data_IF_647836206990
#
_entry.id   IF_647836206990
#
_cell.length_a   1.000
_cell.length_b   1.000
_cell.length_c   1.000
_cell.angle_alpha   90.00
_cell.angle_beta   90.00
_cell.angle_gamma   90.00
#
_symmetry.space_group_name_H-M   'P 1'
#
loop_
_entity.id
_entity.type
_entity.pdbx_description
1 polymer ?
#
# COMPACT_ATOMS: atom_id res chain seq x y z
N UNK A 1 -13.75 45.55 30.51
CA UNK A 1 -12.45 45.17 30.32
C UNK A 1 -12.26 44.01 29.25
N UNK A 2 -11.07 44.65 28.29
CA UNK A 2 -11.24 43.52 27.37
C UNK A 2 -9.57 42.44 27.66
N UNK A 3 -10.50 41.38 27.18
CA UNK A 3 -9.27 40.45 27.33
C UNK A 3 -9.15 39.77 25.89
N UNK A 4 -7.66 39.88 25.79
CA UNK A 4 -6.65 39.82 24.61
C UNK A 4 -6.91 37.82 24.43
N UNK A 5 -6.92 37.51 23.97
CA UNK A 5 -6.79 35.97 23.61
C UNK A 5 -5.00 36.26 23.13
N UNK A 6 -3.91 36.11 24.10
CA UNK A 6 -2.66 35.94 23.24
C UNK A 6 -2.67 34.84 22.69
N UNK A 7 -2.48 34.51 21.16
CA UNK A 7 -2.12 33.59 20.41
C UNK A 7 -0.72 33.70 20.69
N UNK A 8 -0.41 32.55 21.15
CA UNK A 8 0.66 31.56 21.56
C UNK A 8 1.50 31.18 19.79
N UNK A 9 2.50 31.72 19.49
CA UNK A 9 2.88 31.34 18.45
C UNK A 9 3.40 30.09 18.73
N UNK A 10 2.99 28.55 18.19
CA UNK A 10 3.22 27.32 17.97
C UNK A 10 4.27 27.04 17.20
N UNK A 11 5.24 26.82 17.47
CA UNK A 11 6.43 26.33 16.69
C UNK A 11 5.94 25.15 16.00
N UNK A 12 5.84 25.09 14.87
CA UNK A 12 5.52 23.71 14.09
C UNK A 12 7.44 22.91 13.89
N UNK A 13 7.10 21.95 14.27
CA UNK A 13 8.46 20.69 14.17
C UNK A 13 7.83 19.49 13.38
N UNK A 14 9.07 19.32 12.53
CA UNK A 14 8.68 18.69 10.94
C UNK A 14 8.01 16.93 11.14
N UNK A 15 8.03 16.68 13.01
CA UNK A 15 8.48 15.38 12.78
C UNK A 15 6.78 14.68 13.42
N UNK A 16 5.85 15.35 13.05
CA UNK A 16 4.45 14.91 12.66
C UNK A 16 3.66 14.82 14.03
N UNK A 17 4.24 15.68 15.02
CA UNK A 17 3.44 15.85 16.37
C UNK A 17 2.24 16.27 16.54
N UNK A 18 1.48 16.12 17.72
CA UNK A 18 0.60 16.51 18.32
C UNK A 18 -0.42 18.37 17.63
N UNK A 19 1.11 19.29 18.47
CA UNK A 19 0.76 20.45 17.82
C UNK A 19 0.88 20.07 16.37
N UNK A 20 1.29 19.87 15.51
CA UNK A 20 1.42 20.31 13.99
C UNK A 20 -0.10 19.74 13.70
N UNK A 21 -0.68 18.81 14.20
CA UNK A 21 -2.22 18.39 14.03
C UNK A 21 -3.02 19.50 14.92
N UNK A 22 -3.07 19.79 15.73
CA UNK A 22 -3.89 21.27 16.36
C UNK A 22 -3.43 22.23 15.34
N UNK A 23 -2.30 22.46 15.20
CA UNK A 23 -2.33 24.30 14.17
C UNK A 23 -3.07 23.61 12.59
N UNK A 24 -3.35 22.21 12.41
CA UNK A 24 -3.86 22.20 11.13
C UNK A 24 -5.44 22.33 11.84
N UNK A 25 -6.01 21.89 12.29
CA UNK A 25 -7.11 21.66 12.84
C UNK A 25 -7.63 23.29 12.80
N UNK A 26 -6.83 24.11 14.07
CA UNK A 26 -6.80 25.19 13.89
C UNK A 26 -7.35 26.22 13.06
N UNK A 27 -6.30 25.84 11.81
CA UNK A 27 -6.31 27.08 10.48
C UNK A 27 -7.60 26.03 10.08
N UNK A 28 -8.10 24.78 9.97
CA UNK A 28 -9.00 24.67 9.19
C UNK A 28 -10.76 24.69 9.84
N UNK A 29 -10.59 25.21 11.13
CA UNK A 29 -11.66 25.37 11.30
C UNK A 29 -12.26 26.77 11.29
N UNK A 30 -10.69 27.72 11.69
CA UNK A 30 -10.60 29.09 10.74
C UNK A 30 -11.30 29.82 9.61
N UNK A 31 -10.84 29.41 8.80
CA UNK A 31 -11.36 28.64 7.63
C UNK A 31 -13.04 28.68 7.66
N UNK A 32 -13.12 27.39 8.32
CA UNK A 32 -14.53 26.91 8.38
C UNK A 32 -15.59 28.19 8.82
N UNK A 33 -15.38 28.28 9.85
CA UNK A 33 -15.79 29.78 10.66
C UNK A 33 -15.78 31.22 9.31
N UNK A 34 -14.88 31.46 8.40
CA UNK A 34 -15.06 32.50 7.45
C UNK A 34 -16.11 32.32 6.95
N UNK A 35 -16.27 31.26 6.51
CA UNK A 35 -17.45 31.00 5.76
C UNK A 35 -18.70 31.08 6.19
N UNK A 36 -19.19 31.51 7.48
CA UNK A 36 -20.29 31.53 8.13
C UNK A 36 -21.04 33.45 8.05
N UNK A 37 -21.70 33.62 6.61
CA UNK A 37 -22.18 34.80 7.04
C UNK A 37 -23.56 35.18 7.95
N UNK A 38 -23.30 35.91 8.86
CA UNK A 38 -24.39 36.10 9.91
C UNK A 38 -25.37 36.70 9.70
N UNK A 39 -25.25 37.07 8.21
CA UNK A 39 -26.69 38.01 7.81
C UNK A 39 -27.52 37.30 6.46
N UNK A 40 -26.90 35.74 6.43
CA UNK A 40 -27.70 35.31 5.44
C UNK A 40 -28.34 34.09 6.40
N UNK A 41 -30.19 34.52 6.51
CA UNK A 41 -31.01 33.47 6.66
C UNK A 41 -30.71 31.70 6.48
N UNK A 42 -31.01 30.79 7.82
CA UNK A 42 -30.65 29.54 6.92
C UNK A 42 -29.96 28.96 5.92
N UNK A 43 -28.84 28.71 5.91
CA UNK A 43 -27.98 28.00 4.83
C UNK A 43 -27.58 27.14 5.21
N UNK A 44 -27.27 26.23 4.43
CA UNK A 44 -26.44 25.03 4.60
C UNK A 44 -25.44 25.04 3.32
N UNK A 45 -24.05 24.87 3.88
CA UNK A 45 -22.67 24.85 2.92
C UNK A 45 -22.59 23.85 3.06
N UNK A 46 -22.05 23.57 2.14
CA UNK A 46 -21.52 22.07 1.88
C UNK A 46 -19.92 22.29 0.94
N UNK A 47 -19.12 21.90 1.76
CA UNK A 47 -17.78 22.02 0.77
C UNK A 47 -17.46 19.83 0.59
N UNK A 48 -17.23 19.64 -0.32
CA UNK A 48 -16.78 18.36 -0.62
C UNK A 48 -15.24 18.08 -1.56
N UNK A 49 -14.26 17.47 -0.81
CA UNK A 49 -12.96 17.64 -1.25
C UNK A 49 -12.81 15.94 -1.09
N UNK A 50 -11.58 15.60 -1.83
CA UNK A 50 -10.51 14.73 -1.36
C UNK A 50 -10.25 14.48 -0.20
N UNK A 51 -9.72 15.98 0.39
CA UNK A 51 -9.40 15.74 1.80
C UNK A 51 -9.89 16.30 2.82
N UNK A 52 -10.83 17.07 2.52
CA UNK A 52 -11.42 17.96 3.68
C UNK A 52 -12.91 17.59 2.79
N UNK A 53 -14.25 17.45 3.50
CA UNK A 53 -15.51 17.49 3.37
C UNK A 53 -15.79 18.41 5.04
N UNK A 54 -16.67 19.35 4.68
CA UNK A 54 -17.20 20.14 5.80
C UNK A 54 -18.63 20.45 5.33
N UNK A 55 -19.68 19.95 6.37
CA UNK A 55 -20.76 21.25 6.36
C UNK A 55 -21.28 21.52 7.34
N UNK A 56 -21.49 23.10 6.88
CA UNK A 56 -22.43 23.97 7.57
C UNK A 56 -23.48 24.40 7.93
N UNK A 57 -24.19 24.66 9.31
CA UNK A 57 -25.61 24.93 8.79
C UNK A 57 -25.89 26.06 10.06
N UNK A 58 -26.42 26.95 9.38
CA UNK A 58 -26.63 28.33 9.99
C UNK A 58 -28.62 28.15 10.57
N UNK A 59 -28.65 28.93 11.66
CA UNK A 59 -30.20 29.15 12.19
C UNK A 59 -30.40 30.79 12.16
N UNK A 60 -31.43 31.12 12.15
CA UNK A 60 -31.75 32.72 12.15
C UNK A 60 -33.31 33.10 12.52
N UNK A 61 -33.62 34.00 13.10
CA UNK A 61 -35.08 33.99 13.07
C UNK A 61 -36.28 34.45 11.66
N UNK A 62 -36.85 33.67 11.42
CA UNK A 62 -37.47 33.44 10.27
C UNK A 62 -37.62 32.29 9.68
N UNK A 63 -36.30 31.39 9.76
CA UNK A 63 -36.18 30.56 8.67
C UNK A 63 -37.40 28.90 9.32
N UNK A 64 -38.00 28.36 8.16
CA UNK A 64 -38.78 27.88 8.25
C UNK A 64 -38.16 26.23 7.80
N UNK A 65 -37.94 25.55 8.75
CA UNK A 65 -36.91 24.21 8.62
C UNK A 65 -35.62 24.19 8.23
N UNK A 66 -35.01 24.48 9.52
CA UNK A 66 -33.73 23.86 9.87
C UNK A 66 -33.49 22.34 10.40
N UNK A 67 -33.24 21.69 9.08
CA UNK A 67 -33.21 20.46 10.00
C UNK A 67 -31.93 20.09 10.85
N UNK A 68 -32.16 19.57 11.92
CA UNK A 68 -31.54 19.61 13.10
C UNK A 68 -30.38 18.72 13.26
N UNK A 69 -29.95 18.09 11.82
CA UNK A 69 -28.89 16.85 11.09
C UNK A 69 -27.92 17.29 10.41
N UNK A 70 -26.58 17.41 10.82
CA UNK A 70 -25.75 18.02 9.81
C UNK A 70 -25.11 16.11 9.60
N UNK A 71 -25.10 16.32 7.85
CA UNK A 71 -24.48 14.88 8.15
C UNK A 71 -22.87 14.96 6.99
N UNK A 72 -22.31 14.07 7.07
CA UNK A 72 -20.80 14.25 6.33
C UNK A 72 -20.03 12.63 6.01
N UNK A 73 -20.46 12.37 4.98
CA UNK A 73 -19.74 10.70 4.60
C UNK A 73 -20.38 10.13 5.48
N UNK A 74 -21.59 9.51 5.86
CA UNK A 74 -22.57 8.78 7.10
C UNK A 74 -22.07 9.27 8.70
N UNK A 75 -21.71 9.98 8.63
CA UNK A 75 -21.06 10.13 9.82
C UNK A 75 -22.69 11.70 10.46
N UNK A 76 -23.19 11.35 11.43
CA UNK A 76 -24.38 12.39 11.36
C UNK A 76 -24.05 12.72 12.92
N UNK A 77 -24.46 14.46 12.57
CA UNK A 77 -24.25 14.90 14.07
C UNK A 77 -25.52 15.91 14.42
N UNK A 78 -26.36 15.57 15.47
CA UNK A 78 -27.83 15.94 15.63
C UNK A 78 -27.56 17.47 16.42
N UNK A 79 -27.83 18.50 16.00
CA UNK A 79 -28.17 19.35 17.17
C UNK A 79 -28.97 20.55 16.96
N UNK A 80 -30.05 20.83 18.16
CA UNK A 80 -30.82 21.91 18.20
C UNK A 80 -30.72 23.07 17.82
N UNK A 81 -30.08 23.86 16.69
CA UNK A 81 -29.87 25.14 16.53
C UNK A 81 -30.90 26.17 16.75
N UNK A 82 -32.00 25.79 17.15
CA UNK A 82 -32.82 26.87 17.20
C UNK A 82 -32.98 26.95 19.19
N UNK A 83 -32.81 25.86 19.97
CA UNK A 83 -32.53 26.21 21.10
C UNK A 83 -31.08 27.10 21.38
N UNK A 84 -30.13 27.06 20.86
CA UNK A 84 -29.04 27.10 20.90
C UNK A 84 -29.01 28.87 20.65
N UNK A 85 -29.97 28.97 19.40
CA UNK A 85 -29.96 30.61 18.57
C UNK A 85 -30.94 31.54 19.83
N UNK A 86 -31.77 31.02 20.29
CA UNK A 86 -32.75 31.75 21.88
C UNK A 86 -31.61 32.16 22.38
N UNK A 87 -30.30 31.57 23.10
CA UNK A 87 -29.25 31.98 23.68
C UNK A 87 -28.18 32.65 23.03
N UNK A 88 -28.12 33.04 21.93
CA UNK A 88 -27.38 33.45 21.23
C UNK A 88 -28.17 34.73 20.41
N UNK A 89 -28.79 35.43 20.72
CA UNK A 89 -29.32 36.56 20.19
C UNK A 89 -30.30 36.65 18.53
N UNK A 90 -30.63 35.42 18.43
CA UNK A 90 -31.38 34.96 17.40
C UNK A 90 -30.68 34.10 16.16
N UNK A 91 -28.88 34.16 16.79
CA UNK A 91 -28.48 33.27 15.48
C UNK A 91 -27.34 32.32 16.17
N UNK A 92 -27.52 31.23 15.53
CA UNK A 92 -26.04 30.14 15.37
C UNK A 92 -25.91 29.61 14.56
N UNK A 93 -24.86 28.79 15.05
CA UNK A 93 -24.18 27.92 13.25
C UNK A 93 -23.61 26.41 14.42
N UNK A 94 -23.43 25.12 13.65
CA UNK A 94 -22.76 24.19 13.65
C UNK A 94 -22.47 23.52 12.11
N UNK A 95 -21.10 23.26 12.67
CA UNK A 95 -20.41 22.74 11.15
C UNK A 95 -19.91 21.44 11.86
N UNK A 96 -19.63 20.34 10.83
CA UNK A 96 -19.09 19.07 10.87
C UNK A 96 -18.05 18.78 10.01
N UNK A 97 -16.83 18.89 10.16
CA UNK A 97 -15.47 18.58 9.11
C UNK A 97 -14.90 17.56 9.43
N UNK A 98 -14.33 16.53 8.20
CA UNK A 98 -13.67 15.54 8.46
C UNK A 98 -12.77 16.20 7.27
N UNK A 99 -11.22 15.46 7.89
CA UNK A 99 -9.93 15.52 7.04
C UNK A 99 -10.00 14.22 7.08
N UNK A 100 -9.24 13.66 5.31
CA UNK A 100 -8.96 12.59 5.23
C UNK A 100 -7.53 12.77 5.18
N UNK A 101 -6.48 11.45 5.49
CA UNK A 101 -4.99 11.48 4.73
C UNK A 101 -4.44 12.16 6.10
N UNK A 102 -4.53 12.34 7.19
CA UNK A 102 -4.30 13.05 8.58
C UNK A 102 -2.71 12.01 9.17
N UNK A 103 -3.61 10.20 8.60
CA UNK A 103 -2.67 9.20 9.00
C UNK A 103 -1.34 9.58 8.64
N UNK A 104 -0.92 10.26 7.48
CA UNK A 104 0.59 10.40 6.61
C UNK A 104 1.06 11.66 8.00
N UNK A 105 0.48 12.46 7.99
CA UNK A 105 0.90 13.47 8.91
C UNK A 105 1.33 13.33 10.25
N UNK A 106 0.64 12.73 10.96
CA UNK A 106 0.64 12.20 12.35
C UNK A 106 1.24 10.82 12.88
N UNK A 107 2.62 10.95 13.18
CA UNK A 107 3.96 10.50 13.52
C UNK A 107 3.25 8.73 14.72
N UNK A 108 4.20 7.39 14.57
CA UNK A 108 3.86 6.61 15.25
C UNK A 108 4.23 6.95 16.76
N UNK A 109 5.18 7.93 16.96
CA UNK A 109 5.20 8.72 18.10
C UNK A 109 4.25 9.59 18.50
N UNK A 110 3.08 9.72 18.18
CA UNK A 110 2.02 10.51 18.73
C UNK A 110 1.42 9.71 19.44
N UNK A 111 1.32 8.32 19.74
CA UNK A 111 0.98 7.32 20.44
C UNK A 111 1.97 6.95 20.86
N UNK A 112 1.89 7.00 22.16
CA UNK A 112 2.98 6.51 23.13
C UNK A 112 2.62 5.19 23.79
N UNK A 113 2.58 4.02 22.86
CA UNK A 113 2.17 2.40 22.71
C UNK A 113 3.12 1.83 22.96
N UNK A 114 3.34 0.61 23.54
CA UNK A 114 3.98 -0.13 23.42
C UNK A 114 4.65 -1.06 22.07
N UNK A 115 3.45 -1.06 21.83
CA UNK A 115 3.25 -1.79 19.94
C UNK A 115 3.72 0.11 18.91
N UNK A 116 3.89 -0.28 17.65
CA UNK A 116 3.59 0.48 16.58
C UNK A 116 2.74 0.49 16.52
N UNK A 117 1.69 1.44 16.96
CA UNK A 117 -0.38 2.02 16.65
C UNK A 117 0.18 2.90 15.35
N UNK A 118 -0.51 2.76 14.65
CA UNK A 118 -0.78 3.64 13.10
C UNK A 118 -2.75 3.86 13.59
N UNK A 119 -2.85 5.18 12.96
CA UNK A 119 -4.13 5.69 12.99
C UNK A 119 -4.26 5.19 11.88
N UNK A 120 -6.20 4.99 11.89
CA UNK A 120 -6.59 3.80 10.65
C UNK A 120 -7.85 4.57 10.71
N UNK A 121 -8.04 6.19 10.95
CA UNK A 121 -9.45 6.66 11.07
C UNK A 121 -9.35 7.84 10.35
N UNK A 122 -10.51 8.49 9.77
CA UNK A 122 -10.04 10.17 9.24
C UNK A 122 -10.84 10.80 10.45
N UNK A 123 -10.00 12.21 10.67
CA UNK A 123 -10.22 12.77 11.59
C UNK A 123 -11.49 13.36 11.69
N UNK A 124 -12.41 13.60 12.58
CA UNK A 124 -13.89 14.24 12.67
C UNK A 124 -13.30 15.07 13.57
N UNK A 125 -14.08 16.51 13.11
CA UNK A 125 -14.41 17.97 13.89
C UNK A 125 -15.50 18.15 14.11
N UNK A 126 -15.99 18.65 15.21
CA UNK A 126 -17.46 18.95 15.33
C UNK A 126 -17.43 20.71 16.34
N UNK A 127 -17.68 21.82 15.48
CA UNK A 127 -17.40 22.86 16.43
C UNK A 127 -18.64 23.77 16.23
N UNK A 128 -18.98 25.16 17.01
CA UNK A 128 -19.81 26.05 16.93
C UNK A 128 -19.01 27.07 15.76
N UNK A 129 -19.22 27.72 14.89
CA UNK A 129 -18.59 28.81 14.43
C UNK A 129 -19.31 29.95 14.74
N UNK A 130 -18.80 30.85 15.18
CA UNK A 130 -19.09 32.09 15.27
C UNK A 130 -20.45 32.48 16.22
N UNK A 131 -20.59 31.64 17.62
CA UNK A 131 -21.59 31.08 18.16
C UNK A 131 -21.00 31.44 19.83
N UNK A 132 -21.17 32.82 20.54
CA UNK A 132 -20.89 33.15 21.81
C UNK A 132 -21.31 32.25 23.02
N UNK A 133 -22.32 31.59 23.00
CA UNK A 133 -22.84 30.91 24.39
C UNK A 133 -23.02 29.43 23.37
N UNK A 134 -22.40 28.49 24.16
CA UNK A 134 -22.37 27.19 24.16
C UNK A 134 -23.39 26.14 24.87
N UNK A 135 -23.79 26.53 25.75
CA UNK A 135 -24.81 26.03 26.64
C UNK A 135 -26.04 24.91 26.28
N UNK A 136 -26.27 24.28 26.01
CA UNK A 136 -26.93 23.35 25.06
C UNK A 136 -27.98 23.00 26.78
N UNK A 137 -29.32 23.26 25.71
CA UNK A 137 -30.51 23.07 26.66
C UNK A 137 -31.25 21.26 26.63
N UNK A 138 -30.65 20.54 25.53
CA UNK A 138 -30.45 19.50 24.60
C UNK A 138 -29.30 19.10 24.42
N UNK A 139 -29.15 17.68 24.59
CA UNK A 139 -28.59 16.74 24.05
C UNK A 139 -27.96 16.75 22.58
N UNK A 140 -26.49 16.50 22.00
CA UNK A 140 -25.74 16.84 20.83
C UNK A 140 -25.77 15.53 20.70
N UNK A 141 -26.86 14.68 19.75
CA UNK A 141 -26.32 13.05 19.64
C UNK A 141 -25.01 12.72 17.75
N UNK A 142 -24.12 12.35 18.32
CA UNK A 142 -23.30 12.41 17.14
C UNK A 142 -23.12 10.60 16.93
N UNK A 143 -23.61 10.05 15.31
CA UNK A 143 -23.32 8.94 15.31
C UNK A 143 -22.13 8.85 14.41
N UNK A 144 -21.42 8.00 14.74
CA UNK A 144 -19.99 8.21 14.05
C UNK A 144 -19.75 6.55 13.14
N UNK A 145 -19.70 6.55 12.31
CA UNK A 145 -19.31 5.05 11.75
C UNK A 145 -17.82 4.64 11.47
N UNK A 146 -17.56 3.79 11.89
CA UNK A 146 -16.55 3.40 12.04
C UNK A 146 -15.64 2.70 10.67
N UNK A 147 -15.13 3.73 9.94
CA UNK A 147 -13.98 3.35 9.15
C UNK A 147 -13.86 1.30 9.15
N UNK A 148 -14.68 0.70 8.89
CA UNK A 148 -13.82 -0.98 8.68
C UNK A 148 -12.98 -0.59 8.23
N UNK A 149 -11.66 -1.60 8.29
CA UNK A 149 -10.18 -1.54 8.07
C UNK A 149 -10.91 -2.45 6.59
N UNK A 150 -10.84 -1.61 5.51
CA UNK A 150 -11.56 -1.72 4.28
C UNK A 150 -10.51 -2.36 3.25
N UNK A 151 -11.35 -3.66 2.74
CA UNK A 151 -10.21 -4.47 1.98
C UNK A 151 -9.61 -3.54 1.13
N UNK A 152 -8.27 -3.87 0.74
CA UNK A 152 -7.67 -2.51 -0.12
C UNK A 152 -8.05 -2.46 -1.37
N UNK A 153 -7.72 -1.29 -1.45
CA UNK A 153 -8.32 -0.19 -2.53
C UNK A 153 -8.40 -1.00 -3.66
N UNK A 154 -10.33 -0.58 -4.21
CA UNK A 154 -10.69 -1.27 -5.36
C UNK A 154 -9.26 -1.76 -6.32
N UNK A 155 -8.66 -3.07 -7.05
CA UNK A 155 -7.78 -2.76 -7.89
C UNK A 155 -7.97 -1.59 -9.13
N UNK A 156 -7.86 -0.80 -9.62
CA UNK A 156 -7.43 0.36 -10.88
C UNK A 156 -7.68 -0.85 -11.68
N UNK A 157 -8.49 -1.11 -12.47
CA UNK A 157 -9.27 -1.79 -13.61
C UNK A 157 -7.89 -1.92 -15.07
N UNK A 158 -7.76 -0.29 -15.16
CA UNK A 158 -6.75 -0.28 -15.99
C UNK A 158 -5.29 -1.03 -15.42
N UNK A 159 -4.93 -1.26 -14.40
CA UNK A 159 -3.30 -1.78 -14.21
C UNK A 159 -3.57 -2.66 -13.93
N UNK A 160 -4.68 -3.77 -13.75
CA UNK A 160 -5.26 -5.08 -14.07
C UNK A 160 -5.01 -5.76 -15.75
N UNK A 161 -5.77 -4.71 -16.18
CA UNK A 161 -5.85 -5.10 -17.21
C UNK A 161 -4.11 -4.84 -18.30
N UNK A 162 -3.57 -3.91 -17.60
CA UNK A 162 -2.20 -3.80 -18.40
C UNK A 162 -0.98 -4.46 -18.03
N UNK A 163 -1.18 -4.89 -16.83
CA UNK A 163 -0.50 -6.35 -15.87
C UNK A 163 -1.07 -7.57 -16.64
N UNK A 164 -2.16 -7.59 -16.99
CA UNK A 164 -2.42 -8.81 -17.96
C UNK A 164 -1.93 -8.78 -18.78
N UNK A 165 -2.42 -7.63 -19.63
CA UNK A 165 -1.50 -7.97 -21.10
C UNK A 165 -0.20 -7.81 -21.32
N UNK A 166 0.41 -7.57 -20.17
CA UNK A 166 2.16 -7.45 -20.37
C UNK A 166 2.97 -8.96 -19.86
N UNK A 167 2.03 -9.34 -19.39
CA UNK A 167 2.55 -10.74 -18.54
C UNK A 167 1.97 -11.65 -19.95
N UNK A 168 0.82 -12.08 -20.67
CA UNK A 168 0.57 -12.48 -21.91
C UNK A 168 1.18 -12.14 -23.06
N UNK A 169 1.66 -11.37 -23.16
CA UNK A 169 2.67 -10.63 -24.42
C UNK A 169 4.32 -11.45 -24.28
N UNK A 170 4.41 -11.13 -22.65
CA UNK A 170 6.11 -11.63 -21.84
C UNK A 170 6.16 -13.16 -22.22
N UNK A 171 4.56 -13.92 -21.96
CA UNK A 171 4.75 -15.52 -22.04
C UNK A 171 4.96 -15.87 -23.22
N UNK A 172 4.62 -15.38 -24.65
CA UNK A 172 4.65 -15.73 -26.01
C UNK A 172 6.29 -15.49 -26.58
N UNK A 173 6.86 -14.30 -26.27
CA UNK A 173 8.50 -14.20 -26.19
C UNK A 173 9.47 -15.12 -25.53
N UNK A 174 8.94 -15.45 -23.96
CA UNK A 174 9.04 -16.49 -23.45
C UNK A 174 9.29 -17.68 -24.29
N UNK A 175 8.30 -18.25 -25.20
CA UNK A 175 7.77 -19.23 -25.37
C UNK A 175 8.31 -19.58 -26.92
N UNK A 176 8.53 -18.78 -27.64
CA UNK A 176 9.75 -18.49 -28.70
C UNK A 176 11.32 -18.40 -28.15
N UNK A 177 11.30 -18.13 -27.13
CA UNK A 177 13.03 -17.92 -26.86
C UNK A 177 13.31 -19.35 -26.68
N UNK A 178 12.67 -20.01 -25.81
CA UNK A 178 12.58 -21.46 -25.31
C UNK A 178 12.43 -22.22 -26.29
N UNK A 179 11.95 -22.20 -27.73
CA UNK A 179 11.64 -23.02 -28.65
C UNK A 179 12.90 -22.70 -29.74
N UNK A 180 13.42 -22.11 -29.49
CA UNK A 180 14.78 -21.33 -30.46
C UNK A 180 15.37 -21.99 -29.72
N UNK A 181 15.70 -21.90 -28.11
CA UNK A 181 17.12 -22.76 -27.42
C UNK A 181 16.77 -24.10 -27.47
N UNK A 182 15.78 -24.52 -27.74
CA UNK A 182 15.27 -26.14 -27.99
C UNK A 182 16.07 -26.87 -29.02
N UNK A 183 15.43 -25.84 -30.37
CA UNK A 183 15.91 -26.07 -31.38
C UNK A 183 17.23 -26.11 -32.29
N UNK A 184 18.11 -25.24 -31.13
CA UNK A 184 19.27 -25.08 -30.96
C UNK A 184 20.16 -26.10 -30.42
N UNK A 185 19.51 -26.17 -29.30
CA UNK A 185 20.22 -27.73 -28.71
C UNK A 185 20.35 -28.71 -29.38
N UNK A 186 19.36 -28.97 -30.05
CA UNK A 186 19.21 -30.19 -31.15
C UNK A 186 20.31 -30.38 -31.91
N UNK A 187 21.27 -29.04 -32.09
CA UNK A 187 22.45 -29.26 -32.70
C UNK A 187 23.63 -29.60 -31.25
N UNK A 188 24.13 -30.20 -31.21
CA UNK A 188 25.27 -30.93 -30.09
C UNK A 188 26.41 -29.81 -30.02
N UNK A 189 26.43 -28.64 -31.11
CA UNK A 189 27.73 -28.12 -30.63
C UNK A 189 27.67 -26.84 -30.29
N UNK A 190 26.07 -26.45 -29.52
CA UNK A 190 25.93 -25.02 -28.67
C UNK A 190 25.46 -25.41 -27.34
N UNK A 191 25.33 -25.31 -26.20
CA UNK A 191 25.57 -25.71 -25.27
C UNK A 191 24.88 -24.22 -24.20
N UNK A 192 23.28 -24.00 -24.58
CA UNK A 192 22.73 -22.80 -23.88
C UNK A 192 21.60 -23.40 -22.66
N UNK A 193 21.58 -24.59 -22.26
CA UNK A 193 21.60 -24.93 -20.85
C UNK A 193 20.73 -23.80 -19.90
N UNK A 194 22.22 -23.10 -19.19
CA UNK A 194 21.60 -22.13 -18.40
C UNK A 194 20.57 -21.18 -18.89
N UNK A 195 20.46 -20.57 -20.21
CA UNK A 195 19.47 -19.51 -20.36
C UNK A 195 18.12 -20.45 -21.15
N UNK A 196 18.38 -21.50 -21.20
CA UNK A 196 16.51 -21.76 -21.33
C UNK A 196 16.51 -22.51 -20.15
N UNK A 197 16.65 -22.74 -19.24
CA UNK A 197 16.40 -22.95 -17.81
C UNK A 197 15.93 -21.62 -16.83
N UNK A 198 16.78 -20.64 -17.31
CA UNK A 198 15.87 -19.43 -17.17
C UNK A 198 14.58 -18.82 -17.70
N UNK A 199 14.51 -19.07 -18.62
CA UNK A 199 13.32 -18.55 -19.40
C UNK A 199 12.08 -19.45 -19.31
N UNK A 200 12.23 -21.14 -18.88
CA UNK A 200 11.49 -21.74 -18.30
C UNK A 200 11.28 -21.51 -16.93
N UNK A 201 11.66 -20.99 -16.13
CA UNK A 201 11.70 -21.11 -14.92
C UNK A 201 11.06 -19.53 -14.81
N UNK A 202 11.48 -18.64 -15.48
CA UNK A 202 10.55 -16.94 -15.84
C UNK A 202 9.14 -17.18 -16.44
N UNK A 203 8.96 -18.13 -17.27
CA UNK A 203 7.62 -18.64 -18.13
C UNK A 203 6.69 -18.76 -16.71
N UNK A 204 7.10 -19.87 -15.89
CA UNK A 204 6.53 -20.57 -14.77
C UNK A 204 5.90 -19.59 -14.17
N UNK A 205 6.73 -18.54 -13.28
CA UNK A 205 6.42 -17.99 -12.05
C UNK A 205 5.83 -17.20 -13.10
N UNK A 206 5.62 -16.71 -14.41
CA UNK A 206 4.52 -15.53 -14.76
C UNK A 206 3.27 -16.04 -14.96
N UNK A 207 2.97 -17.41 -15.49
CA UNK A 207 2.08 -18.62 -15.56
C UNK A 207 1.53 -18.82 -14.15
N UNK A 208 1.86 -19.00 -13.16
CA UNK A 208 1.60 -18.93 -11.81
C UNK A 208 1.00 -17.91 -11.12
N UNK A 209 2.02 -16.82 -11.27
CA UNK A 209 1.37 -15.40 -11.24
C UNK A 209 -0.17 -14.58 -11.54
N UNK A 210 -0.60 -15.74 -12.78
CA UNK A 210 -1.78 -15.37 -13.59
C UNK A 210 -2.53 -16.49 -13.25
N UNK A 211 -2.66 -17.15 -12.24
CA UNK A 211 -3.40 -17.87 -11.60
C UNK A 211 -3.31 -18.39 -10.59
N UNK A 212 -2.93 -17.13 -9.44
CA UNK A 212 -2.47 -17.38 -8.04
C UNK A 212 -4.27 -17.00 -7.45
N UNK A 213 -4.91 -16.09 -8.19
CA UNK A 213 -6.44 -15.87 -7.96
C UNK A 213 -7.78 -16.89 -7.85
N UNK A 214 -7.20 -18.16 -8.80
CA UNK A 214 -8.01 -19.28 -8.60
C UNK A 214 -8.54 -20.25 -7.71
N UNK A 215 -7.17 -20.73 -6.72
CA UNK A 215 -6.70 -21.34 -6.13
C UNK A 215 -7.24 -20.68 -5.01
N UNK A 216 -7.67 -19.60 -4.34
CA UNK A 216 -7.43 -19.30 -3.12
C UNK A 216 -8.59 -19.57 -1.91
N UNK A 217 -9.59 -20.32 -2.25
CA UNK A 217 -10.42 -21.39 -1.44
C UNK A 217 -10.02 -22.30 -1.02
N UNK A 218 -9.15 -23.21 -1.77
CA UNK A 218 -8.42 -24.51 -1.08
C UNK A 218 -6.91 -23.83 -0.34
N UNK A 219 -7.01 -23.75 0.90
CA UNK A 219 -5.66 -23.30 1.74
C UNK A 219 -4.69 -24.33 1.46
N UNK A 220 -4.94 -25.45 1.22
CA UNK A 220 -3.50 -26.32 0.88
C UNK A 220 -2.87 -26.06 -0.28
N UNK A 221 -3.65 -25.85 -1.38
CA UNK A 221 -3.35 -25.43 -2.77
C UNK A 221 -2.78 -24.45 -2.79
N UNK A 222 -3.26 -23.42 -2.32
CA UNK A 222 -2.43 -22.27 -1.84
C UNK A 222 -1.55 -21.64 -1.67
N UNK A 223 -1.04 -22.46 -0.37
CA UNK A 223 0.26 -22.93 0.58
C UNK A 223 1.31 -23.81 -0.69
N UNK A 224 1.17 -23.95 -1.91
CA UNK A 224 1.98 -25.18 -2.46
C UNK A 224 1.85 -24.11 -3.66
N UNK A 225 0.93 -22.89 -4.01
CA UNK A 225 1.89 -22.22 -5.43
C UNK A 225 2.04 -21.39 -4.65
N UNK A 226 2.20 -20.88 -3.55
CA UNK A 226 2.85 -19.64 -3.48
C UNK A 226 4.36 -20.42 -2.89
N UNK A 227 4.60 -21.67 -2.74
CA UNK A 227 6.28 -22.00 -2.38
C UNK A 227 6.64 -22.47 -3.75
N UNK A 228 5.92 -22.90 -4.51
CA UNK A 228 6.24 -23.11 -5.88
C UNK A 228 6.68 -21.71 -6.69
N UNK A 229 6.17 -20.65 -6.40
CA UNK A 229 6.00 -19.40 -7.18
C UNK A 229 7.59 -18.57 -6.57
N UNK A 230 7.69 -18.77 -4.88
CA UNK A 230 9.01 -18.67 -4.66
C UNK A 230 10.02 -19.46 -4.64
N UNK A 231 10.04 -20.96 -5.01
CA UNK A 231 11.46 -21.62 -5.54
C UNK A 231 11.22 -20.95 -7.35
N UNK A 232 10.21 -20.74 -8.05
CA UNK A 232 10.97 -20.23 -9.34
C UNK A 232 11.59 -18.94 -9.37
N UNK A 233 10.78 -17.80 -8.68
CA UNK A 233 11.77 -16.87 -8.82
C UNK A 233 13.13 -17.03 -7.89
N UNK A 234 13.12 -17.72 -6.96
CA UNK A 234 14.80 -17.78 -6.38
C UNK A 234 15.58 -18.68 -7.27
N UNK A 235 14.61 -19.56 -7.60
CA UNK A 235 15.58 -20.46 -9.07
C UNK A 235 16.14 -19.56 -10.40
N UNK A 236 14.98 -18.55 -11.16
CA UNK A 236 15.54 -18.01 -12.04
C UNK A 236 16.64 -16.83 -11.99
N UNK A 237 16.69 -16.22 -10.11
CA UNK A 237 18.10 -15.47 -9.98
C UNK A 237 19.28 -16.44 -10.07
N UNK A 238 19.06 -17.74 -9.35
CA UNK A 238 20.38 -18.30 -9.54
C UNK A 238 20.92 -18.74 -11.24
N UNK A 239 19.47 -19.04 -12.12
CA UNK A 239 20.09 -19.29 -13.00
C UNK A 239 20.70 -18.13 -13.71
N UNK A 240 20.05 -17.08 -13.80
CA UNK A 240 20.78 -15.64 -14.25
C UNK A 240 22.06 -15.38 -13.67
N UNK A 241 22.57 -15.79 -12.25
CA UNK A 241 23.68 -15.68 -11.76
C UNK A 241 24.62 -16.88 -12.08
N UNK A 242 24.50 -17.79 -13.03
CA UNK A 242 25.19 -18.73 -13.47
C UNK A 242 25.42 -18.67 -15.13
N UNK A 243 24.28 -17.69 -15.49
CA UNK A 243 24.43 -17.59 -17.00
C UNK A 243 25.93 -16.25 -16.94
N UNK A 244 25.74 -15.02 -15.96
CA UNK A 244 26.84 -14.33 -15.71
C UNK A 244 27.96 -14.92 -15.54
N UNK A 245 28.32 -16.01 -14.95
CA UNK A 245 29.56 -17.00 -14.29
C UNK A 245 29.84 -17.73 -15.61
N UNK A 246 29.16 -18.05 -16.41
CA UNK A 246 29.39 -18.87 -18.16
C UNK A 246 29.72 -17.49 -19.14
N UNK A 247 29.30 -16.03 -19.24
CA UNK A 247 29.64 -15.45 -20.13
C UNK A 247 30.97 -14.90 -19.28
N UNK A 248 30.90 -14.73 -18.22
CA UNK A 248 32.47 -14.46 -17.55
C UNK A 248 33.61 -15.32 -18.07
N UNK A 249 33.75 -16.67 -17.86
CA UNK A 249 34.22 -17.30 -18.04
C UNK A 249 34.91 -17.67 -19.27
N UNK A 250 33.77 -17.70 -20.22
CA UNK A 250 34.26 -17.40 -21.99
C UNK A 250 34.70 -16.12 -22.22
N UNK A 251 34.24 -15.07 -22.00
CA UNK A 251 35.51 -14.08 -22.17
C UNK A 251 36.97 -14.02 -21.68
N UNK A 252 37.02 -14.34 -20.20
CA UNK A 252 38.40 -14.25 -19.76
C UNK A 252 39.12 -15.75 -20.72
N UNK A 253 38.46 -16.49 -21.19
CA UNK A 253 39.14 -18.06 -21.94
C UNK A 253 39.61 -17.05 -23.13
N UNK A 254 38.47 -16.51 -23.72
CA UNK A 254 39.01 -15.44 -25.24
C UNK A 254 40.23 -14.47 -25.09
N UNK A 255 40.23 -14.28 -23.74
CA UNK A 255 41.01 -13.16 -23.81
C UNK A 255 42.71 -13.96 -23.21
N UNK A 256 42.58 -15.54 -22.91
CA UNK A 256 44.09 -15.76 -22.43
C UNK A 256 43.89 -17.06 -23.66
N UNK A 257 44.86 -16.63 -24.64
CA UNK A 257 44.86 -18.03 -25.75
C UNK A 257 45.36 -19.43 -25.09
N UNK A 258 44.19 -19.99 -24.61
CA UNK A 258 44.21 -21.66 -23.97
C UNK A 258 43.37 -21.85 -25.04
N UNK A 259 43.90 -23.02 -25.75
CA UNK A 259 43.37 -23.89 -26.68
C UNK A 259 42.44 -24.57 -26.23
N UNK A 260 40.98 -24.35 -27.27
CA UNK A 260 39.47 -24.87 -27.15
C UNK A 260 39.72 -26.46 -26.56
N UNK A 261 39.49 -26.40 -25.07
CA UNK A 261 38.87 -28.25 -24.73
C UNK A 261 37.48 -27.22 -24.23
N UNK A 262 36.49 -28.05 -25.30
CA UNK A 262 35.12 -28.55 -24.61
C UNK A 262 34.74 -28.74 -23.37
N UNK A 263 34.69 -27.54 -22.19
CA UNK A 263 33.40 -27.71 -21.44
C UNK A 263 33.66 -26.62 -21.00
N UNK A 264 32.63 -25.79 -20.22
CA UNK A 264 32.22 -25.19 -19.66
C UNK A 264 32.10 -26.13 -18.31
N UNK A 265 31.43 -24.94 -16.79
CA UNK A 265 31.49 -25.91 -16.17
C UNK A 265 30.31 -26.82 -16.03
N UNK A 266 30.49 -28.45 -15.52
CA UNK A 266 30.04 -29.23 -16.16
C UNK A 266 28.71 -29.40 -15.36
N UNK A 267 27.83 -29.69 -16.48
CA UNK A 267 26.06 -29.44 -16.78
C UNK A 267 25.45 -30.41 -15.75
N UNK A 268 26.03 -31.56 -14.70
CA UNK A 268 25.87 -31.46 -13.51
C UNK A 268 25.70 -30.49 -12.04
N UNK A 269 26.73 -29.88 -12.44
CA UNK A 269 27.49 -29.15 -11.32
C UNK A 269 26.11 -27.87 -11.51
N UNK A 270 26.00 -27.37 -12.50
CA UNK A 270 25.68 -26.44 -12.97
C UNK A 270 23.65 -26.40 -12.21
N UNK A 271 23.22 -27.87 -12.71
CA UNK A 271 21.60 -28.43 -12.07
C UNK A 271 21.43 -28.17 -10.32
N UNK A 272 22.78 -28.58 -9.69
CA UNK A 272 23.06 -28.99 -9.02
C UNK A 272 23.18 -27.37 -7.80
N UNK A 273 23.81 -26.51 -8.23
CA UNK A 273 23.56 -25.36 -8.15
C UNK A 273 22.10 -24.43 -8.27
N UNK A 274 22.02 -24.39 -9.56
CA UNK A 274 20.53 -23.64 -9.90
C UNK A 274 19.53 -23.87 -9.48
N UNK A 275 19.62 -25.55 -9.41
CA UNK A 275 17.92 -25.74 -8.58
C UNK A 275 18.04 -26.27 -6.70
N UNK A 276 19.79 -26.60 -6.54
CA UNK A 276 19.88 -26.84 -5.09
C UNK A 276 19.83 -25.75 -4.47
N UNK A 277 20.16 -24.48 -4.87
CA UNK A 277 20.41 -23.86 -3.84
C UNK A 277 19.32 -23.12 -3.60
N UNK A 278 17.96 -22.29 -5.13
CA UNK A 278 16.62 -22.33 -3.88
C UNK A 278 16.17 -23.51 -3.36
N UNK A 279 16.03 -24.73 -3.56
CA UNK A 279 15.56 -25.88 -2.99
C UNK A 279 15.62 -25.50 -1.20
N UNK A 280 17.35 -25.03 -0.58
CA UNK A 280 17.42 -24.96 0.08
C UNK A 280 16.85 -23.82 0.55
N UNK A 281 16.69 -22.27 0.01
CA UNK A 281 16.40 -21.25 0.57
C UNK A 281 15.08 -21.11 1.17
N UNK A 282 14.09 -21.91 -0.10
CA UNK A 282 12.53 -21.82 0.29
C UNK A 282 12.75 -23.09 1.52
N UNK A 283 13.55 -24.40 1.10
CA UNK A 283 13.14 -25.20 2.46
C UNK A 283 13.42 -24.11 4.43
N UNK A 284 14.79 -23.68 3.78
CA UNK A 284 14.98 -22.93 5.05
C UNK A 284 13.71 -22.09 5.46
N UNK A 285 13.36 -21.12 4.24
CA UNK A 285 12.12 -20.42 4.89
C UNK A 285 10.75 -20.88 5.25
N UNK A 286 10.78 -22.11 4.75
CA UNK A 286 9.19 -23.14 5.34
C UNK A 286 9.40 -23.45 6.67
N UNK A 287 10.67 -23.93 6.76
CA UNK A 287 10.93 -24.47 8.29
C UNK A 287 11.15 -23.03 9.19
N UNK A 288 11.46 -21.77 8.76
CA UNK A 288 11.37 -20.89 9.80
C UNK A 288 9.70 -20.68 10.09
N UNK A 289 8.85 -20.40 8.85
CA UNK A 289 8.03 -19.90 8.65
C UNK A 289 7.03 -20.19 7.56
N UNK A 290 6.58 -21.54 7.90
CA UNK A 290 5.74 -22.55 7.14
C UNK A 290 4.26 -21.74 6.74
N UNK A 291 3.42 -20.89 7.74
CA UNK A 291 2.62 -20.16 8.19
C UNK A 291 2.30 -18.92 7.05
N UNK A 292 3.73 -18.30 6.90
CA UNK A 292 3.79 -17.44 6.05
C UNK A 292 3.31 -17.80 4.24
N UNK A 293 3.37 -18.31 3.72
CA UNK A 293 3.00 -18.93 2.59
C UNK A 293 1.10 -19.22 2.83
N UNK A 294 0.36 -18.01 2.25
CA UNK A 294 -1.31 -18.53 1.62
C UNK A 294 -1.56 -17.10 1.15
N UNK A 295 -3.14 -17.19 1.42
CA UNK A 295 -3.93 -16.38 0.90
C UNK A 295 -3.57 -14.97 1.60
N UNK A 296 -3.19 -13.90 0.83
CA UNK A 296 -2.37 -12.32 1.37
C UNK A 296 -3.86 -12.14 1.40
N UNK A 297 -3.91 -10.70 2.35
CA UNK A 297 -4.95 -9.89 2.58
C UNK A 297 -5.71 -9.36 1.15
N UNK A 298 -4.71 -9.32 -0.13
CA UNK A 298 -5.08 -9.62 -1.40
C UNK A 298 -6.16 -10.59 -1.84
N UNK A 299 -6.41 -11.15 -1.55
CA UNK A 299 -7.32 -12.80 -1.90
C UNK A 299 -6.32 -13.41 -3.10
N UNK A 300 -4.93 -13.19 -3.02
CA UNK A 300 -3.56 -13.90 -3.63
C UNK A 300 -2.85 -14.59 -3.17
N UNK A 301 -2.53 -15.76 -3.18
CA UNK A 301 -1.79 -16.93 -3.33
C UNK A 301 -0.04 -16.31 -3.43
N UNK A 302 0.13 -15.96 -2.30
CA UNK A 302 1.59 -15.58 -2.09
C UNK A 302 2.11 -15.61 -0.73
N UNK A 303 3.49 -15.06 -0.33
CA UNK A 303 3.94 -14.94 0.81
C UNK A 303 3.57 -13.73 1.62
N UNK A 304 3.17 -14.02 2.76
CA UNK A 304 2.78 -12.58 3.68
C UNK A 304 3.87 -11.85 3.88
N UNK A 305 3.09 -10.19 4.45
CA UNK A 305 4.17 -9.16 4.03
C UNK A 305 4.06 -9.27 5.78
N UNK A 306 3.65 -9.72 6.76
CA UNK A 306 3.75 -9.78 8.07
C UNK A 306 5.24 -10.14 8.06
N UNK A 307 5.67 -9.63 9.66
CA UNK A 307 6.97 -9.79 10.12
C UNK A 307 8.45 -9.32 9.21
N UNK A 308 8.13 -8.89 8.43
CA UNK A 308 9.13 -8.65 6.91
C UNK A 308 9.54 -9.68 6.61
N UNK A 309 8.16 -10.63 6.15
CA UNK A 309 9.30 -12.01 5.77
C UNK A 309 9.66 -11.58 4.07
N UNK A 310 8.99 -10.92 3.60
CA UNK A 310 9.93 -10.87 2.53
C UNK A 310 11.55 -10.77 2.19
N UNK A 311 11.70 -10.30 3.45
CA UNK A 311 13.86 -10.13 3.11
C UNK A 311 14.29 -11.49 3.08
N UNK A 312 13.38 -13.36 3.45
CA UNK A 312 13.32 -14.42 2.54
C UNK A 312 13.74 -14.60 1.61
N UNK A 313 12.85 -13.41 0.69
CA UNK A 313 13.34 -13.36 -0.57
C UNK A 313 14.04 -12.25 -1.35
N UNK A 314 14.18 -11.01 -0.64
CA UNK A 314 15.13 -9.91 -1.08
C UNK A 314 16.56 -9.84 -1.02
N UNK A 315 16.21 -10.70 0.54
CA UNK A 315 17.84 -11.02 0.73
C UNK A 315 19.22 -12.25 -0.07
N UNK A 316 18.75 -12.72 -0.31
CA UNK A 316 19.17 -14.03 -1.87
C UNK A 316 19.24 -13.07 -2.73
N UNK A 317 18.06 -12.55 -2.94
CA UNK A 317 18.24 -11.73 -4.83
C UNK A 317 19.41 -10.56 -4.77
N UNK A 318 19.09 -9.36 -3.70
CA UNK A 318 20.04 -8.54 -3.66
C UNK A 318 21.68 -9.44 -3.50
N UNK A 319 21.98 -9.96 -2.68
CA UNK A 319 23.24 -10.65 -2.71
C UNK A 319 23.39 -11.08 -4.02
N UNK A 320 22.99 -11.95 -4.78
CA UNK A 320 23.30 -12.37 -5.86
C UNK A 320 23.59 -11.07 -6.86
N UNK A 321 22.60 -10.38 -7.13
CA UNK A 321 22.68 -9.12 -8.01
C UNK A 321 24.18 -8.50 -7.70
N UNK A 322 24.30 -8.20 -6.49
CA UNK A 322 25.16 -8.15 -6.14
C UNK A 322 26.68 -8.28 -6.61
N UNK A 323 26.95 -9.72 -6.62
CA UNK A 323 27.98 -10.73 -6.99
C UNK A 323 28.07 -10.21 -8.31
N UNK A 324 26.76 -10.50 -9.01
CA UNK A 324 26.95 -10.56 -10.61
C UNK A 324 27.48 -9.30 -11.07
N UNK A 325 26.87 -8.10 -10.32
CA UNK A 325 27.65 -6.64 -10.75
C UNK A 325 29.13 -6.64 -10.43
N UNK A 326 29.36 -6.86 -9.57
CA UNK A 326 30.94 -6.93 -9.38
C UNK A 326 31.98 -7.77 -10.04
N UNK A 327 31.29 -9.15 -10.93
CA UNK A 327 31.48 -9.54 -12.02
C UNK A 327 31.58 -9.26 -13.59
N UNK A 328 31.24 -8.46 -13.43
CA UNK A 328 30.87 -7.51 -14.81
C UNK A 328 31.80 -6.56 -14.97
#
# INVERSE_FOLDING_TARGET
MSGIHSKSSKTVINDGDADTGNVMLDISEGLASSLVDPSKTGTNKTINTPAVELNIQTFSPGSSNGSNVLSVRGINMAVNLEALAKDNNGSAAAAVLILSGMEGLLSDRFFKTENQTVMNSDIITAFLPKTNHSNFSQPVNFTIQHKKIGDPPPPNPFLEWLNRVGVIIGLFFFALAILTFLLCSFNAKINNTARLHLCITLALSHLLLLWNDRYTENKVACKVMAGLLHFLIVASFWWMFLEAMQLFTLVRRLSKVQVIQKDGLPTPVLYLIGYGAPFVTVGVSALVFSDGYGATDAEVCWLTTERSFNWALTGPVIALLGVSILLY
#
